data_IF_001352392088
#
_entry.id   IF_001352392088
#
_cell.length_a   1.000
_cell.length_b   1.000
_cell.length_c   1.000
_cell.angle_alpha   90.00
_cell.angle_beta   90.00
_cell.angle_gamma   90.00
#
_symmetry.space_group_name_H-M   'P 1'
#
loop_
_entity.id
_entity.type
_entity.pdbx_description
1 polymer ?
#
# COMPACT_ATOMS: atom_id res chain seq x y z
N UNK A 1 -31.97 34.13 -4.77
CA UNK A 1 -31.12 32.94 -4.38
C UNK A 1 -30.05 33.06 -3.03
N UNK A 2 -30.68 32.03 -2.10
CA UNK A 2 -29.04 31.95 -0.80
C UNK A 2 -27.81 32.19 -1.58
N UNK A 3 -26.95 33.08 -1.11
CA UNK A 3 -25.55 32.66 -1.40
C UNK A 3 -24.76 31.19 -1.04
N UNK A 4 -24.96 30.53 -1.35
CA UNK A 4 -23.67 29.42 -0.91
C UNK A 4 -22.84 29.88 -0.73
N UNK A 5 -22.34 29.94 1.01
CA UNK A 5 -21.26 30.32 1.65
C UNK A 5 -20.00 29.55 1.23
N UNK A 6 -20.38 28.13 1.39
CA UNK A 6 -19.19 27.12 0.90
C UNK A 6 -19.67 26.00 -0.03
N UNK A 7 -19.17 25.95 -0.99
CA UNK A 7 -19.71 24.90 -2.06
C UNK A 7 -18.42 24.00 -1.69
N UNK A 8 -18.39 22.71 -1.23
CA UNK A 8 -17.89 21.91 -1.10
C UNK A 8 -17.96 20.42 -1.59
N UNK A 9 -16.54 20.42 -2.03
CA UNK A 9 -16.74 18.98 -3.73
C UNK A 9 -15.49 18.36 -3.64
N UNK A 10 -15.55 17.15 -4.51
CA UNK A 10 -14.89 15.77 -4.62
C UNK A 10 -14.68 15.41 -5.50
N UNK A 11 -14.18 15.45 -6.42
CA UNK A 11 -14.96 14.69 -8.38
C UNK A 11 -13.39 13.93 -8.46
N UNK A 12 -14.08 12.97 -9.35
CA UNK A 12 -12.64 11.68 -9.27
C UNK A 12 -13.32 11.31 -10.54
N UNK A 13 -12.45 11.51 -11.43
CA UNK A 13 -12.68 11.22 -12.84
C UNK A 13 -11.61 9.92 -13.58
N UNK A 14 -11.58 8.82 -13.99
CA UNK A 14 -11.09 7.82 -14.71
C UNK A 14 -11.15 8.13 -16.84
N UNK A 15 -10.14 7.73 -17.26
CA UNK A 15 -9.67 8.55 -18.57
C UNK A 15 -9.04 7.39 -19.20
N UNK A 16 -9.83 6.99 -20.04
CA UNK A 16 -8.72 5.71 -20.97
C UNK A 16 -8.29 7.15 -21.87
N UNK A 17 -6.51 6.54 -21.95
CA UNK A 17 -6.11 7.35 -23.11
C UNK A 17 -6.11 6.64 -24.11
N UNK A 18 -6.85 6.74 -25.19
CA UNK A 18 -7.06 6.05 -26.64
C UNK A 18 -6.30 7.36 -27.26
N UNK A 19 -5.54 7.02 -27.75
CA UNK A 19 -4.70 8.06 -28.90
C UNK A 19 -4.76 9.62 -28.94
N UNK A 20 -4.61 10.47 -27.66
CA UNK A 20 -4.57 11.64 -27.69
C UNK A 20 -3.93 12.55 -27.40
N UNK A 21 -3.47 13.47 -28.46
CA UNK A 21 -2.93 14.84 -28.21
C UNK A 21 -3.00 15.65 -27.33
N UNK A 22 -4.18 15.45 -26.49
CA UNK A 22 -4.77 16.36 -25.75
C UNK A 22 -5.30 15.90 -24.28
N UNK A 23 -4.26 16.09 -23.64
CA UNK A 23 -4.32 15.11 -22.51
C UNK A 23 -4.49 16.41 -20.97
N UNK A 24 -5.71 16.47 -20.64
CA UNK A 24 -6.15 17.55 -19.57
C UNK A 24 -4.52 18.08 -18.41
N UNK A 25 -4.08 18.54 -18.43
CA UNK A 25 -3.59 19.19 -17.43
C UNK A 25 -3.56 19.33 -15.90
N UNK A 26 -2.91 19.42 -14.93
CA UNK A 26 -3.22 19.64 -13.44
C UNK A 26 -3.62 21.00 -13.87
N UNK A 27 -3.30 22.00 -14.01
CA UNK A 27 -3.23 23.44 -14.07
C UNK A 27 -4.43 23.92 -15.47
N UNK A 28 -4.78 23.31 -16.08
CA UNK A 28 -5.45 23.21 -16.97
C UNK A 28 -6.95 23.20 -16.34
N UNK A 29 -6.88 21.48 -15.70
CA UNK A 29 -8.10 21.29 -15.07
C UNK A 29 -8.19 22.59 -13.68
N UNK A 30 -7.49 22.99 -13.20
CA UNK A 30 -7.79 23.69 -12.05
C UNK A 30 -7.95 25.12 -12.90
N UNK A 31 -7.43 25.87 -14.03
CA UNK A 31 -7.63 26.85 -14.07
C UNK A 31 -9.39 27.05 -14.35
N UNK A 32 -9.79 25.81 -14.90
CA UNK A 32 -11.69 25.56 -14.82
C UNK A 32 -12.56 26.01 -13.84
N UNK A 33 -11.28 26.80 -12.84
CA UNK A 33 -12.70 26.82 -11.14
C UNK A 33 -11.30 28.62 -11.12
N UNK A 34 -10.85 28.84 -11.65
CA UNK A 34 -10.34 30.52 -11.68
C UNK A 34 -11.62 31.78 -11.39
N UNK A 35 -12.55 31.33 -11.76
CA UNK A 35 -14.22 32.68 -11.22
C UNK A 35 -14.25 31.87 -10.14
N UNK A 36 -14.38 30.98 -9.96
CA UNK A 36 -14.93 30.13 -8.35
C UNK A 36 -14.44 30.69 -7.28
N UNK A 37 -14.95 31.97 -6.45
CA UNK A 37 -14.49 32.81 -5.45
C UNK A 37 -14.40 31.91 -4.45
N UNK A 38 -14.26 30.25 -4.47
CA UNK A 38 -13.47 29.98 -3.34
C UNK A 38 -12.24 29.04 -3.61
N UNK A 39 -11.06 30.08 -3.71
CA UNK A 39 -9.77 30.23 -3.44
C UNK A 39 -9.11 28.73 -3.43
N UNK A 40 -9.53 27.63 -2.65
CA UNK A 40 -8.90 27.01 -2.19
C UNK A 40 -9.37 25.13 -2.78
N UNK A 41 -9.09 25.01 -4.44
CA UNK A 41 -9.50 24.09 -5.26
C UNK A 41 -8.13 23.70 -5.41
N UNK A 42 -8.30 22.53 -5.04
CA UNK A 42 -6.93 21.35 -5.30
C UNK A 42 -7.19 20.42 -6.96
N UNK A 43 -6.52 20.86 -7.84
CA UNK A 43 -6.65 19.39 -8.99
C UNK A 43 -5.19 18.46 -8.87
N UNK A 44 -5.60 17.67 -9.69
CA UNK A 44 -4.72 16.71 -9.08
C UNK A 44 -4.78 15.31 -10.85
N UNK A 45 -3.95 15.55 -11.71
CA UNK A 45 -3.97 14.71 -13.18
C UNK A 45 -2.91 14.25 -13.05
N UNK A 46 -2.91 12.50 -12.73
CA UNK A 46 -1.93 11.60 -13.21
C UNK A 46 -2.23 10.72 -14.26
N UNK A 47 -1.01 10.32 -15.21
CA UNK A 47 -1.42 9.50 -16.42
C UNK A 47 -0.34 7.92 -15.63
N UNK A 48 -1.22 7.01 -16.28
CA UNK A 48 -0.04 5.83 -16.08
C UNK A 48 -0.11 5.38 -17.81
N UNK A 49 0.85 5.91 -18.33
CA UNK A 49 0.44 4.83 -19.89
C UNK A 49 0.92 3.55 -19.91
N UNK A 50 1.49 2.93 -19.35
CA UNK A 50 1.22 1.64 -19.48
C UNK A 50 0.04 0.92 -19.61
N UNK A 51 -0.59 1.46 -18.27
CA UNK A 51 -1.99 0.98 -18.05
C UNK A 51 -3.41 1.58 -19.39
N UNK A 52 -2.43 2.60 -20.28
CA UNK A 52 -3.54 3.34 -20.73
C UNK A 52 -4.92 4.69 -20.30
N UNK A 53 -4.18 4.40 -18.92
CA UNK A 53 -5.70 5.12 -18.20
C UNK A 53 -4.82 6.62 -17.35
N UNK A 54 -5.75 7.75 -17.63
CA UNK A 54 -5.40 8.53 -16.63
C UNK A 54 -6.80 8.74 -15.27
N UNK A 55 -6.10 9.55 -14.47
CA UNK A 55 -6.67 9.77 -13.17
C UNK A 55 -7.04 11.27 -12.70
N UNK A 56 -8.49 11.85 -12.92
CA UNK A 56 -8.08 13.30 -12.29
C UNK A 56 -8.97 13.27 -10.88
N UNK A 57 -8.52 14.34 -9.97
CA UNK A 57 -8.82 14.19 -8.82
C UNK A 57 -9.37 15.97 -8.57
N UNK A 58 -10.32 16.45 -8.40
CA UNK A 58 -10.70 17.97 -8.29
C UNK A 58 -11.31 17.87 -7.09
N UNK A 59 -10.81 19.25 -6.31
CA UNK A 59 -11.80 19.03 -4.55
C UNK A 59 -11.24 20.36 -4.05
N UNK A 60 -12.52 20.90 -3.41
CA UNK A 60 -12.05 21.80 -2.32
C UNK A 60 -10.94 21.34 -1.13
N UNK A 61 -10.37 22.38 -0.63
CA UNK A 61 -9.41 22.20 0.69
C UNK A 61 -10.11 23.10 1.40
N UNK A 62 -9.83 22.94 2.91
CA UNK A 62 -9.58 21.71 3.47
C UNK A 62 -10.82 20.40 3.07
N UNK A 63 -10.33 19.65 2.49
CA UNK A 63 -11.20 18.36 2.05
C UNK A 63 -11.96 17.72 3.49
N UNK A 64 -12.56 16.91 3.51
CA UNK A 64 -13.46 15.92 4.37
C UNK A 64 -13.86 14.44 4.24
N UNK A 65 -13.05 14.23 2.89
CA UNK A 65 -12.94 13.17 2.25
C UNK A 65 -12.36 12.06 2.87
N UNK A 66 -12.71 10.45 3.17
CA UNK A 66 -12.07 9.57 3.99
C UNK A 66 -11.52 8.88 3.20
N UNK A 67 -11.27 9.16 2.02
CA UNK A 67 -10.53 8.00 0.97
C UNK A 67 -10.19 8.81 0.17
N UNK A 68 -8.77 8.89 0.29
CA UNK A 68 -7.52 9.46 -1.05
C UNK A 68 -7.22 8.31 -1.68
N UNK A 69 -7.57 8.23 -3.50
CA UNK A 69 -7.27 6.86 -4.10
C UNK A 69 -6.56 7.10 -5.26
N UNK A 70 -5.44 6.17 -5.65
CA UNK A 70 -4.66 6.95 -7.04
C UNK A 70 -3.71 7.73 -6.68
N UNK A 71 -2.59 7.65 -5.39
CA UNK A 71 -1.98 8.76 -5.36
C UNK A 71 -1.09 8.27 -5.72
N UNK A 72 0.02 8.92 -6.65
CA UNK A 72 1.36 8.99 -7.03
C UNK A 72 2.61 9.56 -6.76
N UNK A 73 3.92 9.45 -7.08
CA UNK A 73 5.11 9.97 -7.06
C UNK A 73 4.74 11.29 -7.26
N UNK A 74 3.81 11.50 -8.15
CA UNK A 74 3.37 13.17 -8.79
C UNK A 74 3.08 13.73 -7.45
N UNK A 75 2.48 13.70 -6.03
CA UNK A 75 1.62 13.38 -4.89
C UNK A 75 2.43 14.98 -4.34
N UNK A 76 1.93 16.49 -3.81
CA UNK A 76 2.95 17.41 -3.61
C UNK A 76 2.96 17.40 -1.92
N UNK A 77 2.17 16.44 -1.74
CA UNK A 77 1.80 16.32 -0.28
C UNK A 77 0.66 17.38 0.25
N UNK A 78 0.49 18.13 1.23
CA UNK A 78 -0.27 18.38 2.04
C UNK A 78 -0.84 17.96 3.17
N UNK A 79 -1.54 18.92 4.16
CA UNK A 79 -2.43 17.88 5.52
C UNK A 79 -3.67 17.47 5.21
N UNK A 80 -4.03 16.59 5.38
CA UNK A 80 -5.35 15.48 4.82
C UNK A 80 -5.85 14.78 6.37
N UNK A 81 -6.00 15.81 7.23
CA UNK A 81 -6.75 15.44 8.61
C UNK A 81 -8.20 14.43 8.63
N UNK A 82 -8.55 14.16 7.63
CA UNK A 82 -10.14 13.10 7.78
C UNK A 82 -9.93 12.23 6.84
N UNK A 83 -8.59 11.95 5.87
CA UNK A 83 -8.70 11.09 5.30
C UNK A 83 -8.42 9.80 6.16
N UNK A 84 -8.61 8.51 5.85
CA UNK A 84 -8.60 7.45 6.76
C UNK A 84 -8.38 6.50 5.96
N UNK A 85 -8.44 5.82 4.82
CA UNK A 85 -8.09 5.17 3.77
C UNK A 85 -7.65 5.77 2.49
N UNK A 86 -6.38 5.41 2.29
CA UNK A 86 -5.05 6.09 1.32
C UNK A 86 -5.02 4.10 0.41
N UNK A 87 -5.22 4.79 -1.14
CA UNK A 87 -4.50 3.98 -1.72
C UNK A 87 -3.44 4.66 -2.78
N UNK A 88 -2.47 4.02 -2.79
CA UNK A 88 -1.01 4.04 -3.44
C UNK A 88 -0.80 3.64 -4.69
N UNK A 89 -0.82 3.93 -6.01
CA UNK A 89 -0.32 3.35 -7.41
C UNK A 89 0.46 3.92 -8.52
N UNK A 90 1.41 3.82 -8.74
CA UNK A 90 2.50 4.43 -9.49
C UNK A 90 2.89 3.25 -10.74
N UNK A 91 3.28 3.43 -11.47
CA UNK A 91 4.21 2.97 -12.50
C UNK A 91 5.63 3.11 -12.54
N UNK A 92 5.60 4.09 -11.36
CA UNK A 92 7.06 3.85 -10.92
C UNK A 92 7.48 3.81 -9.57
N UNK A 93 8.89 3.36 -9.68
CA UNK A 93 9.10 2.85 -7.84
C UNK A 93 8.56 4.08 -6.82
N UNK A 94 7.85 3.41 -5.54
CA UNK A 94 8.19 4.83 -4.60
C UNK A 94 9.08 4.30 -3.86
N UNK A 95 10.08 5.64 -3.62
CA UNK A 95 10.98 5.59 -2.47
C UNK A 95 11.02 5.68 -1.20
N UNK A 96 11.99 5.82 -0.11
CA UNK A 96 11.40 6.20 1.39
C UNK A 96 11.08 7.42 1.57
N UNK A 97 11.60 8.30 0.92
CA UNK A 97 11.33 9.69 1.27
C UNK A 97 9.26 9.82 0.61
N UNK A 98 9.43 8.98 -0.31
CA UNK A 98 7.80 9.37 -0.76
C UNK A 98 6.89 8.91 0.12
N UNK A 99 7.20 7.76 1.24
CA UNK A 99 6.29 7.12 2.06
C UNK A 99 6.68 7.85 3.21
N UNK A 100 7.59 9.00 3.24
CA UNK A 100 7.19 10.07 4.18
C UNK A 100 6.83 11.23 4.42
N UNK A 101 6.36 11.58 2.87
CA UNK A 101 5.43 12.38 2.35
C UNK A 101 3.96 12.02 3.02
N UNK A 102 3.71 10.37 2.80
CA UNK A 102 2.22 9.88 2.78
C UNK A 102 1.91 9.93 4.29
N UNK A 103 2.97 9.66 5.25
CA UNK A 103 2.67 9.68 6.62
C UNK A 103 2.58 10.81 7.21
N UNK A 104 3.77 11.82 6.69
CA UNK A 104 3.24 13.57 7.43
C UNK A 104 1.44 13.73 6.63
N UNK A 105 1.27 13.52 5.22
CA UNK A 105 -0.09 14.12 4.70
C UNK A 105 -0.84 13.41 5.33
N UNK A 106 -1.13 12.39 5.76
CA UNK A 106 -2.30 11.28 6.54
C UNK A 106 -2.10 11.33 7.99
N UNK A 107 -2.00 11.95 9.08
CA UNK A 107 -1.68 12.02 10.38
C UNK A 107 -2.96 10.93 11.14
N UNK A 108 -3.93 10.77 10.79
CA UNK A 108 -4.45 9.75 11.60
C UNK A 108 -5.18 8.80 9.77
N UNK A 109 -4.17 8.33 9.31
CA UNK A 109 -4.62 6.97 8.05
C UNK A 109 -4.39 5.80 9.06
N UNK A 110 -5.91 5.23 8.97
CA UNK A 110 -6.48 3.69 9.11
C UNK A 110 -6.07 2.63 8.53
N UNK A 111 -5.90 3.09 6.61
CA UNK A 111 -5.87 1.95 5.86
C UNK A 111 -4.81 2.63 4.84
N UNK A 112 -3.89 1.71 4.42
CA UNK A 112 -3.03 1.87 3.18
C UNK A 112 -2.70 0.59 2.42
N UNK A 113 -2.86 0.67 1.41
CA UNK A 113 -2.80 -0.35 0.30
C UNK A 113 -2.11 0.64 -0.60
N UNK A 114 -1.12 -0.75 -1.04
CA UNK A 114 -0.13 -0.39 -2.07
C UNK A 114 -0.26 -1.36 -3.62
N UNK A 115 -0.24 -0.59 -4.59
CA UNK A 115 -0.22 -1.45 -5.90
C UNK A 115 1.33 -0.63 -6.72
N UNK A 116 2.30 -1.43 -6.52
CA UNK A 116 3.37 -1.19 -7.45
C UNK A 116 4.45 -2.37 -8.00
N UNK A 117 4.47 -3.02 -8.68
CA UNK A 117 5.41 -3.85 -9.05
C UNK A 117 7.01 -3.77 -9.54
N UNK A 118 7.22 -2.35 -9.39
CA UNK A 118 8.49 -2.13 -9.74
C UNK A 118 9.47 -2.11 -8.70
N UNK A 119 10.83 -2.77 -8.59
CA UNK A 119 11.83 -2.60 -7.21
C UNK A 119 12.09 -1.06 -7.02
N UNK A 120 12.44 -0.65 -5.82
CA UNK A 120 13.00 0.37 -5.49
C UNK A 120 14.56 0.69 -6.08
N UNK A 121 14.61 1.84 -6.18
CA UNK A 121 15.51 2.10 -6.88
C UNK A 121 17.07 2.45 -5.51
N UNK A 122 16.72 3.17 -4.60
CA UNK A 122 17.13 3.18 -3.28
C UNK A 122 16.93 2.15 -1.87
N UNK A 123 17.47 0.89 -2.24
CA UNK A 123 17.30 -0.17 -1.54
C UNK A 123 17.94 0.28 0.61
N UNK A 124 16.99 0.53 0.86
CA UNK A 124 17.63 0.33 2.81
C UNK A 124 18.65 -0.43 3.43
N UNK A 125 18.49 -1.57 2.22
CA UNK A 125 18.89 -3.22 3.01
C UNK A 125 20.15 -3.43 2.58
N UNK A 126 20.35 -2.96 1.39
CA UNK A 126 21.55 -3.24 0.45
C UNK A 126 22.86 -2.53 0.21
N UNK A 127 22.42 -1.07 0.88
CA UNK A 127 24.15 -0.53 1.02
C UNK A 127 24.22 -0.23 2.91
N UNK A 128 24.97 -0.75 3.22
CA UNK A 128 25.26 -0.27 4.56
C UNK A 128 26.89 1.03 4.20
N UNK A 129 26.54 1.70 3.31
CA UNK A 129 27.14 3.16 3.12
C UNK A 129 26.66 3.57 3.91
N UNK A 130 27.20 4.68 4.43
CA UNK A 130 27.40 5.41 5.73
C UNK A 130 26.18 6.62 5.56
N UNK A 131 25.59 6.78 4.41
CA UNK A 131 24.44 7.50 4.33
C UNK A 131 23.54 7.12 4.57
N UNK A 132 23.15 5.63 4.91
CA UNK A 132 21.79 5.27 5.60
C UNK A 132 21.21 5.34 6.78
N UNK A 133 22.25 5.89 7.66
CA UNK A 133 22.50 6.36 8.99
C UNK A 133 21.09 7.42 9.21
N UNK A 134 21.12 8.35 8.18
CA UNK A 134 20.11 9.66 8.14
C UNK A 134 18.89 9.77 7.46
N UNK A 135 18.48 8.39 7.43
CA UNK A 135 16.80 8.14 7.23
C UNK A 135 15.72 8.64 7.91
N UNK A 136 15.13 9.62 7.84
CA UNK A 136 13.90 9.44 8.91
C UNK A 136 12.75 8.70 9.07
N UNK A 137 12.57 8.25 10.20
CA UNK A 137 11.58 7.29 10.99
C UNK A 137 10.27 7.44 10.44
N UNK A 138 9.94 6.82 9.40
CA UNK A 138 8.54 5.99 9.24
C UNK A 138 7.73 5.74 10.29
N UNK A 139 6.21 6.34 10.66
CA UNK A 139 5.60 5.86 12.14
C UNK A 139 4.04 6.19 11.50
N UNK A 140 3.27 5.08 11.65
CA UNK A 140 2.42 4.83 11.06
C UNK A 140 1.44 4.98 12.62
N UNK A 141 0.82 5.78 12.94
CA UNK A 141 0.60 6.09 14.37
C UNK A 141 -1.29 5.77 14.57
N UNK A 142 -2.03 5.25 13.16
CA UNK A 142 -3.02 5.07 13.32
C UNK A 142 -3.48 4.21 12.52
N UNK A 143 -2.88 3.11 11.63
CA UNK A 143 -2.64 2.21 10.80
C UNK A 143 -2.61 0.82 11.71
N UNK A 144 -4.11 0.88 11.22
CA UNK A 144 -4.69 -0.97 11.72
C UNK A 144 -5.20 -1.77 10.27
N UNK A 145 -4.85 -1.29 9.19
CA UNK A 145 -5.03 -2.50 7.74
C UNK A 145 -3.84 -1.47 6.57
N UNK A 146 -3.14 -2.77 6.30
CA UNK A 146 -2.03 -2.68 5.72
C UNK A 146 -2.42 -3.81 4.66
N UNK A 147 -2.32 -3.36 3.11
CA UNK A 147 -2.61 -4.32 1.50
C UNK A 147 -1.29 -3.91 1.15
N UNK A 148 -0.76 -5.03 0.88
CA UNK A 148 0.19 -5.28 -0.07
C UNK A 148 0.57 -6.37 -0.59
N UNK A 149 -0.71 -6.63 -1.58
CA UNK A 149 -0.90 -7.98 -1.98
C UNK A 149 -0.39 -7.87 -3.75
N UNK A 150 0.00 -6.91 -4.34
CA UNK A 150 0.04 -6.69 -5.67
C UNK A 150 1.55 -5.36 -5.74
N UNK A 151 2.65 -5.95 -4.71
CA UNK A 151 3.60 -5.13 -4.57
C UNK A 151 4.94 -6.06 -4.94
N UNK A 152 5.86 -5.07 -5.22
CA UNK A 152 7.40 -5.80 -5.46
C UNK A 152 7.83 -6.50 -3.99
N UNK A 153 8.99 -7.10 -3.48
CA UNK A 153 9.69 -7.18 -2.27
C UNK A 153 10.18 -6.26 -1.53
N UNK A 154 11.28 -5.39 -1.95
CA UNK A 154 11.26 -4.35 -1.81
C UNK A 154 10.60 -3.77 -0.72
N UNK A 155 9.24 -3.66 -1.03
CA UNK A 155 8.15 -2.38 -0.58
C UNK A 155 7.90 -3.51 1.27
N UNK A 156 7.38 -4.88 0.83
CA UNK A 156 7.92 -5.58 1.79
C UNK A 156 8.80 -5.91 2.76
N UNK A 157 9.66 -5.69 2.11
CA UNK A 157 10.91 -5.74 3.51
C UNK A 157 10.53 -4.45 3.93
N UNK A 158 10.74 -2.78 3.08
CA UNK A 158 10.47 -2.11 3.93
C UNK A 158 9.54 -1.85 4.96
N UNK A 159 7.97 -2.27 4.88
CA UNK A 159 6.85 -2.33 5.72
C UNK A 159 7.77 -3.52 7.37
N UNK A 160 7.97 -4.72 6.72
CA UNK A 160 8.11 -5.77 7.60
C UNK A 160 9.56 -6.17 8.14
N UNK A 161 11.08 -5.27 7.23
CA UNK A 161 11.58 -5.60 8.16
C UNK A 161 12.92 -4.36 8.32
N UNK A 162 12.31 -3.38 8.21
CA UNK A 162 12.91 -1.94 8.27
C UNK A 162 12.82 -1.56 9.40
N UNK A 163 13.40 -1.40 10.39
CA UNK A 163 13.78 -0.74 11.61
C UNK A 163 13.53 0.77 11.12
N UNK A 164 13.30 1.69 10.41
CA UNK A 164 12.56 2.81 9.91
C UNK A 164 11.30 2.97 9.20
N UNK A 165 10.82 1.84 9.49
CA UNK A 165 9.20 2.27 9.41
C UNK A 165 8.25 1.32 10.38
N UNK A 166 7.80 2.28 11.34
CA UNK A 166 7.59 1.32 12.88
C UNK A 166 5.45 1.97 12.52
N UNK A 167 4.90 0.13 12.41
CA UNK A 167 3.45 0.34 12.51
C UNK A 167 3.27 0.42 14.09
N UNK A 168 1.84 0.40 13.92
CA UNK A 168 1.28 0.32 15.38
C UNK A 168 0.66 -1.37 15.75
N UNK A 169 0.64 -1.68 16.95
CA UNK A 169 -0.33 -3.66 17.17
C UNK A 169 -1.78 -2.97 16.54
N UNK A 170 -1.55 -4.26 16.30
CA UNK A 170 -2.96 -5.15 15.85
C UNK A 170 -3.57 -4.85 14.43
N UNK A 171 -2.31 -4.65 13.65
CA UNK A 171 -2.43 -4.49 12.38
C UNK A 171 -2.90 -5.42 11.47
N UNK A 172 -4.17 -5.65 10.57
CA UNK A 172 -4.46 -6.43 9.84
C UNK A 172 -3.49 -6.83 8.29
N UNK A 173 -2.67 -7.24 8.34
CA UNK A 173 -2.18 -7.56 7.06
C UNK A 173 -2.80 -8.18 5.84
N UNK A 174 -2.66 -7.87 4.77
CA UNK A 174 -3.05 -8.58 3.35
C UNK A 174 -1.85 -8.01 2.16
N UNK A 175 -1.48 -9.77 2.01
CA UNK A 175 0.05 -10.10 1.42
C UNK A 175 -0.24 -11.57 0.65
N UNK A 176 0.31 -11.29 -0.48
CA UNK A 176 0.59 -12.56 -1.08
C UNK A 176 1.45 -13.47 -0.43
N UNK A 177 1.58 -14.67 -0.36
CA UNK A 177 1.96 -15.40 0.52
C UNK A 177 3.34 -16.12 -0.17
N UNK A 178 3.29 -16.31 -1.70
CA UNK A 178 4.85 -16.18 -2.10
C UNK A 178 5.99 -15.45 -1.71
N UNK A 179 5.48 -13.59 -1.87
CA UNK A 179 6.61 -12.75 -1.76
C UNK A 179 6.53 -13.06 -0.53
N UNK A 180 5.58 -13.34 0.66
CA UNK A 180 6.14 -13.06 1.93
C UNK A 180 7.03 -14.53 2.04
N UNK A 181 7.00 -15.32 1.77
CA UNK A 181 7.70 -16.69 2.05
C UNK A 181 9.38 -16.48 1.50
N UNK A 182 9.63 -15.40 0.21
CA UNK A 182 10.38 -15.18 -0.92
C UNK A 182 11.33 -14.54 0.43
N UNK A 183 10.82 -13.33 1.24
CA UNK A 183 11.08 -12.19 1.54
C UNK A 183 11.69 -12.31 3.07
N UNK A 184 10.72 -13.54 3.79
CA UNK A 184 11.48 -14.12 5.54
C UNK A 184 12.08 -15.23 5.24
N UNK A 185 12.59 -15.74 3.42
CA UNK A 185 13.62 -16.53 3.37
C UNK A 185 12.84 -17.71 3.82
N UNK A 186 11.64 -18.26 3.95
CA UNK A 186 10.94 -19.15 4.10
C UNK A 186 10.76 -19.13 5.31
N UNK A 187 10.22 -18.14 6.16
CA UNK A 187 10.16 -17.94 7.87
C UNK A 187 11.27 -18.46 8.82
N UNK A 188 12.86 -18.24 8.55
CA UNK A 188 13.85 -18.87 8.94
C UNK A 188 14.90 -17.33 9.50
N UNK A 189 14.32 -16.17 8.76
CA UNK A 189 14.89 -14.74 8.89
C UNK A 189 14.40 -14.05 10.26
N UNK A 190 15.12 -13.67 11.10
CA UNK A 190 14.50 -13.61 12.84
C UNK A 190 14.59 -11.48 12.43
N UNK A 191 15.12 -11.26 10.95
CA UNK A 191 14.79 -9.45 11.21
C UNK A 191 13.76 -9.32 11.21
N UNK A 192 12.56 -10.53 10.93
CA UNK A 192 11.37 -9.91 10.52
C UNK A 192 10.43 -9.67 11.91
N UNK A 193 10.89 -10.01 12.85
CA UNK A 193 10.15 -10.23 13.52
C UNK A 193 9.49 -8.85 14.70
N UNK A 194 10.30 -7.71 14.30
CA UNK A 194 9.92 -6.63 14.98
C UNK A 194 8.50 -6.37 14.73
N UNK A 195 8.50 -5.86 12.92
CA UNK A 195 7.00 -5.27 12.94
C UNK A 195 5.95 -6.60 12.56
N UNK A 196 6.41 -7.52 12.16
CA UNK A 196 5.84 -9.03 12.28
C UNK A 196 4.83 -9.38 13.65
N UNK A 197 5.54 -8.93 14.77
CA UNK A 197 4.90 -9.09 16.25
C UNK A 197 3.76 -7.92 16.24
N UNK A 198 3.58 -7.12 14.87
CA UNK A 198 2.76 -6.49 15.40
C UNK A 198 1.20 -6.51 14.60
N UNK A 199 1.45 -7.65 13.68
CA UNK A 199 0.38 -8.11 13.32
C UNK A 199 -0.90 -9.25 14.12
N UNK A 200 -1.67 -8.65 13.90
CA UNK A 200 -2.54 -9.42 14.83
C UNK A 200 -3.80 -10.32 13.91
N UNK A 201 -3.82 -10.00 12.43
CA UNK A 201 -4.89 -10.77 11.55
C UNK A 201 -3.73 -10.57 10.17
N UNK A 202 -3.64 -11.79 9.91
CA UNK A 202 -2.95 -12.13 8.32
C UNK A 202 -3.90 -12.86 7.29
N UNK A 203 -4.35 -11.82 6.45
CA UNK A 203 -4.85 -12.37 4.99
C UNK A 203 -3.83 -12.97 3.95
N UNK A 204 -3.47 -13.89 3.66
CA UNK A 204 -2.89 -14.61 2.66
C UNK A 204 -3.52 -14.75 1.36
N UNK A 205 -2.83 -13.85 0.49
CA UNK A 205 -3.26 -14.46 -0.90
C UNK A 205 -2.32 -15.48 -1.57
N UNK A 206 -4.00 -16.18 -2.52
CA UNK A 206 -2.54 -17.07 -3.26
C UNK A 206 -3.24 -17.15 -4.65
N UNK A 207 -2.60 -17.00 -5.56
CA UNK A 207 -2.90 -17.74 -6.87
C UNK A 207 -3.11 -19.36 -6.75
N UNK A 208 -4.03 -19.41 -6.52
CA UNK A 208 -5.12 -20.93 -6.96
C UNK A 208 -5.45 -21.55 -8.33
N UNK A 209 -4.21 -20.68 -9.29
CA UNK A 209 -4.53 -21.43 -10.72
C UNK A 209 -3.37 -22.15 -10.66
N UNK A 210 -2.42 -21.76 -9.65
CA UNK A 210 -1.48 -23.22 -9.96
C UNK A 210 -1.17 -24.23 -8.86
N UNK A 211 -2.37 -24.55 -8.41
CA UNK A 211 -2.61 -25.60 -7.11
C UNK A 211 -3.58 -26.59 -7.71
N UNK A 212 -2.67 -27.35 -8.30
CA UNK A 212 -3.20 -28.39 -9.19
C UNK A 212 -3.97 -29.88 -8.37
N UNK A 213 -4.10 -29.42 -7.29
CA UNK A 213 -4.29 -30.47 -6.44
C UNK A 213 -6.09 -29.66 -6.31
N UNK A 214 -6.02 -28.40 -6.35
CA UNK A 214 -7.94 -28.02 -6.15
C UNK A 214 -8.75 -27.48 -7.56
N UNK A 215 -8.29 -28.37 -8.34
CA UNK A 215 -8.42 -28.11 -9.92
C UNK A 215 -8.84 -29.85 -9.88
N UNK A 216 -8.29 -30.58 -9.73
CA UNK A 216 -8.49 -31.92 -9.66
C UNK A 216 -7.99 -32.74 -8.37
N UNK A 217 -9.24 -33.31 -7.93
CA UNK A 217 -9.31 -34.24 -6.71
C UNK A 217 -8.19 -35.24 -6.52
N UNK A 218 -7.60 -34.54 -5.20
CA UNK A 218 -6.68 -35.88 -4.61
C UNK A 218 -5.56 -36.62 -5.68
N UNK A 219 -4.08 -35.46 -6.00
CA UNK A 219 -3.78 -35.89 -6.67
C UNK A 219 -2.13 -35.78 -5.57
N UNK A 220 -1.21 -36.43 -5.40
CA UNK A 220 -0.13 -36.56 -4.51
C UNK A 220 1.29 -36.34 -5.91
N UNK A 221 1.51 -34.81 -5.27
CA UNK A 221 2.01 -33.49 -6.11
C UNK A 221 4.13 -34.52 -5.55
N UNK A 222 4.33 -34.63 -7.16
CA UNK A 222 5.85 -35.12 -6.84
C UNK A 222 6.57 -34.32 -6.46
N UNK A 223 7.37 -34.24 -5.04
CA UNK A 223 8.46 -33.57 -4.21
C UNK A 223 7.90 -32.41 -3.76
N UNK A 224 6.41 -32.70 -3.16
CA UNK A 224 5.44 -31.59 -2.17
C UNK A 224 5.01 -32.89 -1.30
N UNK A 225 5.72 -32.72 0.40
CA UNK A 225 5.43 -33.41 1.34
C UNK A 225 4.29 -32.71 2.11
N UNK A 226 2.79 -32.82 2.42
CA UNK A 226 1.75 -32.30 2.75
C UNK A 226 1.92 -32.13 4.00
N UNK A 227 2.50 -33.07 4.63
CA UNK A 227 2.86 -32.97 6.07
C UNK A 227 3.82 -31.75 6.12
N UNK A 228 4.99 -31.83 5.75
CA UNK A 228 5.53 -30.93 5.58
C UNK A 228 5.49 -29.63 5.50
N UNK A 229 4.46 -29.32 4.33
CA UNK A 229 3.84 -28.15 4.43
C UNK A 229 2.56 -27.36 5.03
N UNK A 230 1.95 -28.54 5.72
CA UNK A 230 1.14 -28.36 7.05
C UNK A 230 1.80 -27.81 8.12
N UNK A 231 2.96 -28.53 8.43
CA UNK A 231 4.26 -28.06 9.69
C UNK A 231 4.53 -26.52 9.38
N UNK A 232 4.50 -26.55 8.31
CA UNK A 232 5.29 -25.02 7.92
C UNK A 232 4.33 -24.11 7.98
N UNK A 233 3.19 -24.08 7.77
CA UNK A 233 1.99 -23.27 7.98
C UNK A 233 2.18 -23.03 9.27
N UNK A 234 1.57 -23.99 10.33
CA UNK A 234 1.47 -24.11 11.88
C UNK A 234 2.39 -23.59 12.56
N UNK A 235 4.08 -23.42 12.00
CA UNK A 235 4.53 -22.74 12.21
C UNK A 235 4.99 -21.43 12.12
N UNK A 236 4.37 -20.70 10.95
CA UNK A 236 4.39 -19.58 10.15
C UNK A 236 3.20 -18.87 11.50
N UNK A 237 2.34 -19.59 11.58
CA UNK A 237 1.12 -18.97 12.93
C UNK A 237 1.40 -19.03 14.00
N UNK A 238 2.57 -19.85 14.27
CA UNK A 238 3.38 -20.05 15.45
C UNK A 238 4.44 -18.29 16.03
N UNK A 239 4.96 -18.13 14.92
CA UNK A 239 5.82 -16.94 14.55
C UNK A 239 5.26 -15.86 14.54
N UNK A 240 3.61 -15.47 14.16
CA UNK A 240 2.98 -14.77 14.21
C UNK A 240 2.04 -14.70 15.49
N UNK A 241 2.33 -15.40 16.97
CA UNK A 241 1.79 -15.34 18.05
C UNK A 241 0.81 -15.91 18.18
N UNK A 242 -0.39 -16.77 17.46
CA UNK A 242 -1.33 -17.26 17.36
C UNK A 242 -0.92 -18.22 18.42
N UNK A 243 -1.99 -18.44 19.04
CA UNK A 243 -1.86 -19.86 20.51
C UNK A 243 -1.79 -20.64 19.97
N UNK A 244 -1.79 -22.42 20.83
CA UNK A 244 -1.85 -23.14 20.36
C UNK A 244 -3.41 -23.80 20.27
N UNK A 245 -4.18 -22.61 21.44
CA UNK A 245 -5.65 -22.81 21.81
C UNK A 245 -6.28 -22.18 20.08
N UNK A 246 -5.72 -20.90 19.29
CA UNK A 246 -6.21 -20.51 18.57
C UNK A 246 -6.19 -21.07 17.31
N UNK A 247 -4.94 -21.96 16.75
CA UNK A 247 -4.59 -23.23 15.99
C UNK A 247 -5.26 -24.12 16.02
N UNK A 248 -5.65 -24.90 17.18
CA UNK A 248 -6.61 -26.08 17.44
C UNK A 248 -8.07 -25.33 17.24
N UNK A 249 -8.50 -24.27 17.38
CA UNK A 249 -9.50 -23.60 16.79
C UNK A 249 -9.74 -23.63 15.03
N UNK A 250 -8.58 -23.58 14.46
CA UNK A 250 -8.81 -23.20 12.82
C UNK A 250 -9.00 -24.58 12.42
N UNK A 251 -7.84 -25.71 12.72
CA UNK A 251 -7.76 -26.64 12.23
C UNK A 251 -8.72 -27.63 13.09
#
# INVERSE_FOLDING_TARGET
MPRLNQFRFYIRSLMLIHNQVNLPSTEGSQCTFIDFSNNNIISNVNYFPEARKGRCHIYSYPSRMQYYSGITNNFPGGLYTYVRVVLLLDEHPFEHEFFLRIQKSFPFMEQLSLINHKSQNRKQSSELNNDNRNLSVIQYSFLNALDIVEVHDDYIEQFLFDTKTHLQNNVLLCINYKSLKRVTHNFTRDATRINCTKINELILFEDFSRYHYLTHRNITIIGIDDDEEFQNTVKVMQIMNMSNDDLNSIF
#
